data_IF_329815560001
#
_entry.id   IF_329815560001
#
_cell.length_a   1.000
_cell.length_b   1.000
_cell.length_c   1.000
_cell.angle_alpha   90.00
_cell.angle_beta   90.00
_cell.angle_gamma   90.00
#
_symmetry.space_group_name_H-M   'P 1'
#
loop_
_entity.id
_entity.type
_entity.pdbx_description
1 polymer ?
#
# COMPACT_ATOMS: atom_id res chain seq x y z
N UNK A 1 -7.81 -3.12 2.28
CA UNK A 1 -6.66 -2.09 2.13
C UNK A 1 -7.12 -1.73 0.66
N UNK A 2 -6.96 -1.07 -0.19
CA UNK A 2 -7.24 -0.81 -1.54
C UNK A 2 -8.78 -0.42 -1.26
N UNK A 3 -9.59 -0.57 -0.87
CA UNK A 3 -10.81 -0.60 -0.67
C UNK A 3 -10.63 1.13 -0.18
N UNK A 4 -9.87 1.15 1.16
CA UNK A 4 -9.54 2.18 1.88
C UNK A 4 -9.22 3.79 0.68
N UNK A 5 -8.05 3.08 0.27
CA UNK A 5 -7.32 3.93 -0.25
C UNK A 5 -8.14 4.87 -1.53
N UNK A 6 -9.07 3.75 -2.11
CA UNK A 6 -9.93 4.33 -3.24
C UNK A 6 -10.86 5.63 -2.12
N UNK A 7 -11.52 5.24 -1.24
CA UNK A 7 -12.50 5.93 -0.85
C UNK A 7 -11.93 7.47 0.37
N UNK A 8 -10.64 7.12 0.63
CA UNK A 8 -10.26 8.43 1.44
C UNK A 8 -9.19 9.28 0.19
N UNK A 9 -8.61 8.67 -0.78
CA UNK A 9 -7.46 9.41 -1.71
C UNK A 9 -8.64 9.54 -3.18
N UNK A 10 -9.31 8.61 -3.36
CA UNK A 10 -10.02 8.84 -4.69
C UNK A 10 -9.27 7.98 -5.74
N UNK A 11 -7.80 7.60 -5.40
CA UNK A 11 -6.88 6.37 -6.41
C UNK A 11 -7.40 5.33 -6.14
N UNK A 12 -7.58 4.89 -7.98
CA UNK A 12 -7.48 3.75 -8.16
C UNK A 12 -5.97 2.60 -7.80
N UNK A 13 -6.28 1.53 -7.39
CA UNK A 13 -5.05 0.56 -6.85
C UNK A 13 -5.37 -0.65 -7.81
N UNK A 14 -4.33 -1.19 -8.48
CA UNK A 14 -4.28 -2.42 -8.68
C UNK A 14 -3.57 -3.69 -7.77
N UNK A 15 -4.23 -4.68 -7.53
CA UNK A 15 -3.91 -5.82 -6.94
C UNK A 15 -3.57 -6.89 -7.38
N UNK A 16 -1.50 -6.76 -7.53
CA UNK A 16 -1.02 -7.40 -8.28
C UNK A 16 -1.11 -8.72 -7.33
N UNK A 17 -1.34 -10.43 -7.32
CA UNK A 17 -1.23 -11.42 -6.56
C UNK A 17 0.12 -11.76 -6.50
N UNK A 18 0.75 -11.42 -5.55
CA UNK A 18 2.45 -11.96 -5.25
C UNK A 18 1.90 -13.65 -4.90
N UNK A 19 3.62 -14.56 -5.06
CA UNK A 19 3.74 -15.52 -4.31
C UNK A 19 4.28 -15.50 -3.35
N UNK A 20 3.82 -16.28 -2.02
CA UNK A 20 4.92 -16.19 -1.12
C UNK A 20 4.67 -15.72 0.30
N UNK A 21 3.51 -15.06 0.32
CA UNK A 21 3.13 -14.54 1.37
C UNK A 21 3.53 -12.47 1.58
N UNK A 22 4.26 -12.35 0.49
CA UNK A 22 4.56 -10.73 0.40
C UNK A 22 3.84 -9.97 0.36
N UNK A 23 3.87 -9.31 1.16
CA UNK A 23 2.93 -7.57 0.64
C UNK A 23 3.79 -6.55 0.77
N UNK A 24 3.36 -5.72 -0.85
CA UNK A 24 4.48 -5.13 -1.14
C UNK A 24 3.63 -3.60 -1.76
N UNK A 25 3.89 -2.35 -1.22
CA UNK A 25 3.09 -1.46 -1.54
C UNK A 25 3.74 -0.49 -2.48
N UNK A 26 3.89 -0.07 -3.77
CA UNK A 26 4.12 0.62 -4.15
C UNK A 26 3.46 1.69 -4.71
N UNK A 27 4.10 2.96 -4.87
CA UNK A 27 3.37 4.20 -5.25
C UNK A 27 4.00 5.00 -6.19
N UNK A 28 3.69 5.30 -7.68
CA UNK A 28 4.56 5.83 -8.28
C UNK A 28 6.07 4.88 -9.12
N UNK A 29 5.72 3.66 -8.53
CA UNK A 29 7.48 3.37 -8.63
C UNK A 29 8.13 3.03 -7.95
N UNK A 30 7.68 4.00 -6.84
CA UNK A 30 8.79 3.47 -5.59
C UNK A 30 7.71 2.62 -4.47
N UNK A 31 8.58 2.05 -3.79
CA UNK A 31 8.14 0.88 -2.58
C UNK A 31 7.92 1.81 -1.33
N UNK A 32 6.53 1.83 -1.29
CA UNK A 32 6.19 2.87 0.27
C UNK A 32 6.08 1.75 1.21
N UNK A 33 6.47 0.56 1.60
CA UNK A 33 5.97 -0.49 2.36
C UNK A 33 6.43 -1.74 1.47
N UNK A 34 6.85 -2.34 2.70
CA UNK A 34 6.87 -4.26 2.34
C UNK A 34 6.98 -4.56 3.51
N UNK A 35 5.84 -5.58 3.91
CA UNK A 35 5.59 -6.69 5.30
C UNK A 35 7.40 -7.71 4.91
N UNK A 36 7.53 -7.61 4.01
CA UNK A 36 9.41 -8.33 4.27
C UNK A 36 10.21 -7.83 5.32
N UNK A 37 10.17 -6.62 5.13
CA UNK A 37 11.05 -5.74 5.76
C UNK A 37 10.38 -5.42 7.43
N UNK A 38 8.74 -5.33 7.46
CA UNK A 38 8.44 -5.30 9.06
C UNK A 38 7.91 -6.19 9.75
N UNK A 39 7.99 -7.30 8.68
CA UNK A 39 7.59 -8.66 9.24
C UNK A 39 5.93 -8.14 9.80
N UNK A 40 5.14 -7.48 9.02
CA UNK A 40 3.76 -7.27 9.40
C UNK A 40 3.26 -6.86 8.54
N UNK A 41 2.03 -6.89 8.51
CA UNK A 41 0.78 -5.79 7.57
C UNK A 41 0.84 -4.40 8.08
N UNK A 42 0.61 -3.25 6.72
CA UNK A 42 0.66 -1.88 7.07
C UNK A 42 -0.49 -1.34 7.99
N UNK A 43 -0.53 -0.70 8.77
CA UNK A 43 -1.81 0.22 8.96
C UNK A 43 -2.59 1.31 7.85
N UNK A 44 -3.59 1.35 7.68
CA UNK A 44 -4.40 1.78 6.31
C UNK A 44 -3.95 3.01 6.46
N UNK A 45 -3.57 3.54 7.84
CA UNK A 45 -3.23 5.24 8.14
C UNK A 45 -1.46 5.54 7.43
N UNK A 46 -0.71 4.29 7.70
CA UNK A 46 0.65 4.25 6.85
C UNK A 46 0.70 4.69 5.57
N UNK A 47 0.00 3.89 4.81
CA UNK A 47 -0.54 3.88 3.76
C UNK A 47 -0.67 5.30 2.66
N UNK A 48 -1.79 6.09 3.85
CA UNK A 48 -2.38 6.67 3.13
C UNK A 48 -1.43 8.16 3.51
N UNK A 49 -0.81 8.05 4.83
CA UNK A 49 0.09 9.10 4.83
C UNK A 49 1.29 9.62 3.91
N UNK A 50 1.29 8.16 2.93
CA UNK A 50 2.12 8.17 1.84
C UNK A 50 1.38 8.78 0.95
N UNK A 51 0.40 8.90 0.42
CA UNK A 51 -0.28 9.21 -0.49
C UNK A 51 -0.95 10.63 -0.13
N UNK A 52 -1.13 11.15 1.16
CA UNK A 52 -1.55 12.22 1.34
C UNK A 52 -1.02 13.79 1.17
N UNK A 53 0.66 13.72 0.32
CA UNK A 53 1.49 14.50 0.34
C UNK A 53 1.48 14.98 -0.93
N UNK A 54 0.80 15.65 -1.54
CA UNK A 54 0.39 17.27 -2.37
C UNK A 54 -0.88 17.84 -2.07
#
# INVERSE_FOLDING_TARGET
MADIIRKKTGHDSTLIAGSGGVFDVVVDGRLIYSKKQTGRFPEPEEILAHLAGT
#
